data_IF_104800065657
#
_entry.id   IF_104800065657
#
_cell.length_a   1.000
_cell.length_b   1.000
_cell.length_c   1.000
_cell.angle_alpha   90.00
_cell.angle_beta   90.00
_cell.angle_gamma   90.00
#
_symmetry.space_group_name_H-M   'P 1'
#
loop_
_entity.id
_entity.type
_entity.pdbx_description
1 polymer ?
#
# COMPACT_ATOMS: atom_id res chain seq x y z
N UNK A 1 10.30 7.50 -8.73
CA UNK A 1 10.22 6.07 -9.31
C UNK A 1 9.92 5.67 -10.40
N UNK A 2 10.67 4.20 -11.22
CA UNK A 2 9.90 4.41 -12.49
C UNK A 2 8.28 4.07 -12.64
N UNK A 3 7.85 3.30 -11.23
CA UNK A 3 6.63 3.21 -11.46
C UNK A 3 5.70 4.93 -11.85
N UNK A 4 5.98 5.68 -11.13
CA UNK A 4 5.41 6.75 -10.90
C UNK A 4 5.49 7.36 -12.30
N UNK A 5 6.47 7.28 -13.16
CA UNK A 5 6.87 7.53 -14.81
C UNK A 5 5.75 7.15 -15.33
N UNK A 6 5.44 5.86 -15.54
CA UNK A 6 4.52 5.17 -15.77
C UNK A 6 2.93 5.08 -15.49
N UNK A 7 2.81 5.67 -14.34
CA UNK A 7 1.33 6.97 -13.74
C UNK A 7 1.44 8.01 -14.53
N UNK A 8 2.22 8.53 -14.69
CA UNK A 8 2.31 10.11 -15.47
C UNK A 8 2.03 9.95 -16.83
N UNK A 9 2.76 8.96 -17.54
CA UNK A 9 2.74 9.04 -18.52
C UNK A 9 1.60 8.14 -19.30
N UNK A 10 0.67 7.43 -18.46
CA UNK A 10 -0.61 6.99 -19.09
C UNK A 10 -1.67 7.99 -18.47
N UNK A 11 -2.04 8.86 -17.64
CA UNK A 11 -2.56 10.08 -17.29
C UNK A 11 -2.06 10.64 -18.19
N UNK A 12 -1.25 11.45 -18.59
CA UNK A 12 -0.99 12.38 -19.77
C UNK A 12 -1.86 11.89 -20.75
N UNK A 13 -1.37 10.88 -21.07
CA UNK A 13 -2.16 9.95 -22.48
C UNK A 13 -3.14 10.12 -22.71
N UNK A 14 -4.03 9.82 -21.16
CA UNK A 14 -5.68 9.40 -21.55
C UNK A 14 -6.28 10.17 -20.36
N UNK A 15 -5.57 11.41 -19.59
CA UNK A 15 -6.27 12.50 -19.32
C UNK A 15 -5.63 13.34 -19.21
N UNK A 16 -4.75 13.97 -19.88
CA UNK A 16 -3.97 14.92 -20.29
C UNK A 16 -3.39 15.36 -18.38
N UNK A 17 -2.93 17.28 -18.76
CA UNK A 17 -2.68 17.32 -17.65
C UNK A 17 -3.23 17.21 -16.56
N UNK A 18 -4.83 17.31 -16.44
CA UNK A 18 -5.58 17.43 -15.33
C UNK A 18 -5.29 15.57 -14.16
N UNK A 19 -4.96 15.03 -15.28
CA UNK A 19 -5.10 13.40 -14.84
C UNK A 19 -3.89 13.03 -14.28
N UNK A 20 -2.79 14.09 -14.44
CA UNK A 20 -1.06 14.24 -13.85
C UNK A 20 -1.57 14.96 -12.66
N UNK A 21 -2.00 15.97 -12.19
CA UNK A 21 -2.51 16.98 -11.48
C UNK A 21 -3.39 15.65 -10.44
N UNK A 22 -4.31 15.55 -10.44
CA UNK A 22 -4.71 14.28 -9.82
C UNK A 22 -4.57 13.52 -8.95
N UNK A 23 -3.45 12.78 -9.92
CA UNK A 23 -2.85 11.86 -9.15
C UNK A 23 -1.57 12.48 -8.26
N UNK A 24 -0.50 13.62 -8.69
CA UNK A 24 0.11 14.36 -7.68
C UNK A 24 -0.81 14.40 -6.37
N UNK A 25 -2.28 14.93 -6.35
CA UNK A 25 -2.74 15.18 -4.81
C UNK A 25 -2.97 14.16 -4.10
N UNK A 26 -3.66 12.68 -5.11
CA UNK A 26 -3.30 11.61 -4.16
C UNK A 26 -2.37 10.84 -3.84
N UNK A 27 -1.23 11.15 -4.90
CA UNK A 27 0.33 10.87 -4.03
C UNK A 27 0.66 11.24 -2.67
N UNK A 28 0.46 12.72 -2.32
CA UNK A 28 0.32 13.41 -1.29
C UNK A 28 0.11 12.80 -0.06
N UNK A 29 -1.22 12.79 -0.27
CA UNK A 29 -2.36 11.83 0.77
C UNK A 29 -1.64 10.47 1.31
N UNK A 30 -1.22 9.44 -0.05
CA UNK A 30 -0.96 7.99 -0.03
C UNK A 30 0.48 8.45 1.24
N UNK A 31 1.44 9.01 0.78
CA UNK A 31 2.93 9.25 1.61
C UNK A 31 2.46 9.47 3.29
N UNK A 32 1.70 10.35 3.54
CA UNK A 32 0.98 10.52 4.59
C UNK A 32 0.45 9.33 5.78
N UNK A 33 -0.32 8.50 4.51
CA UNK A 33 -1.06 7.43 5.24
C UNK A 33 -0.08 6.37 5.02
N UNK A 34 0.96 6.01 4.23
CA UNK A 34 2.08 5.00 4.16
C UNK A 34 3.19 5.32 5.25
N UNK A 35 3.50 6.25 5.53
CA UNK A 35 4.03 6.88 6.62
C UNK A 35 3.77 6.03 8.18
N UNK A 36 2.21 5.72 8.28
CA UNK A 36 1.95 5.44 9.40
C UNK A 36 2.70 4.09 10.00
N UNK A 37 2.14 3.23 8.33
CA UNK A 37 2.58 2.05 8.55
C UNK A 37 3.91 1.79 8.27
N UNK A 38 4.69 2.72 7.54
CA UNK A 38 6.45 2.56 7.83
C UNK A 38 6.56 2.72 9.04
N UNK A 39 5.90 3.55 9.83
CA UNK A 39 6.35 4.25 11.20
C UNK A 39 6.50 3.25 12.33
N UNK A 40 4.96 2.32 12.25
CA UNK A 40 4.75 1.04 12.98
C UNK A 40 5.85 0.23 12.81
N UNK A 41 6.13 -0.28 11.39
CA UNK A 41 6.97 -0.95 11.36
C UNK A 41 8.26 -1.43 11.76
N UNK A 42 9.14 -0.21 10.99
CA UNK A 42 10.26 0.14 11.77
C UNK A 42 10.08 0.32 13.33
N UNK A 43 8.86 0.90 13.70
CA UNK A 43 9.25 0.94 15.47
C UNK A 43 8.74 -0.28 15.64
N UNK A 44 8.32 -1.27 15.60
CA UNK A 44 7.98 -3.07 15.72
C UNK A 44 9.34 -3.75 15.63
N UNK A 45 9.73 -3.66 14.55
CA UNK A 45 11.41 -4.38 13.97
C UNK A 45 12.05 -4.64 14.88
N UNK A 46 12.19 -3.97 15.91
CA UNK A 46 13.52 -4.57 17.12
C UNK A 46 12.87 -4.97 18.01
N UNK A 47 11.61 -5.29 18.34
CA UNK A 47 11.30 -6.06 19.27
C UNK A 47 10.93 -7.40 18.76
N UNK A 48 10.81 -7.66 17.24
CA UNK A 48 10.26 -8.96 16.60
C UNK A 48 12.08 -9.39 16.88
N UNK A 49 12.59 -8.65 16.28
CA UNK A 49 14.47 -9.14 16.30
C UNK A 49 14.75 -9.49 17.64
N UNK A 50 14.31 -8.71 18.47
CA UNK A 50 14.79 -9.15 19.57
C UNK A 50 14.56 -10.44 20.43
N UNK A 51 13.14 -10.75 20.08
CA UNK A 51 12.55 -11.81 20.25
C UNK A 51 12.53 -13.47 19.46
N UNK A 52 12.98 -13.08 18.21
CA UNK A 52 13.24 -14.12 17.06
C UNK A 52 14.99 -14.19 17.63
N UNK A 53 15.56 -13.68 18.31
CA UNK A 53 17.16 -13.91 18.69
C UNK A 53 16.91 -14.32 19.69
N UNK A 54 16.32 -14.13 20.46
CA UNK A 54 15.87 -15.04 22.18
C UNK A 54 15.60 -16.02 21.93
N UNK A 55 14.48 -16.71 20.63
CA UNK A 55 14.04 -17.75 20.26
C UNK A 55 12.62 -17.88 21.23
N UNK A 56 12.02 -16.77 21.24
CA UNK A 56 10.84 -16.98 21.98
C UNK A 56 9.77 -16.98 20.55
N UNK A 57 9.38 -18.07 20.67
CA UNK A 57 8.38 -18.58 19.52
C UNK A 57 7.18 -17.92 19.89
N UNK A 58 6.71 -17.95 20.78
CA UNK A 58 5.66 -17.61 21.96
C UNK A 58 5.40 -16.05 21.51
N UNK A 59 6.22 -15.19 22.03
CA UNK A 59 6.04 -14.11 21.47
C UNK A 59 6.13 -13.27 20.06
N UNK A 60 6.95 -13.82 19.65
CA UNK A 60 7.20 -14.00 18.21
C UNK A 60 5.57 -13.89 17.31
N UNK A 61 4.61 -14.57 18.07
CA UNK A 61 3.45 -15.11 17.79
C UNK A 61 2.28 -14.16 17.99
N UNK A 62 2.24 -13.78 18.89
CA UNK A 62 1.65 -12.57 19.84
C UNK A 62 1.71 -11.63 19.51
N UNK A 63 3.41 -11.12 19.23
CA UNK A 63 3.65 -9.77 18.46
C UNK A 63 3.22 -9.97 16.61
N UNK A 64 2.86 -10.35 16.12
CA UNK A 64 2.09 -10.92 14.48
C UNK A 64 0.78 -10.83 14.57
N UNK A 65 0.15 -11.12 15.87
CA UNK A 65 -1.36 -11.07 15.85
C UNK A 65 -1.52 -9.72 16.62
N UNK A 66 -1.04 -9.24 16.92
CA UNK A 66 -1.08 -7.85 17.85
C UNK A 66 -0.86 -6.90 16.71
N UNK A 67 0.13 -6.98 16.12
CA UNK A 67 0.33 -5.94 14.77
C UNK A 67 -0.39 -6.58 13.61
N UNK A 68 -0.87 -7.44 13.03
CA UNK A 68 -2.42 -7.37 12.22
C UNK A 68 -3.45 -7.09 12.50
N UNK A 69 -3.87 -7.06 13.88
CA UNK A 69 -5.12 -6.52 14.19
C UNK A 69 -5.01 -5.00 14.51
N UNK A 70 -3.68 -4.37 14.83
CA UNK A 70 -3.65 -2.73 14.69
C UNK A 70 -2.93 -2.33 13.50
N UNK A 71 -2.75 -2.91 12.57
CA UNK A 71 -2.74 -2.50 11.24
C UNK A 71 -4.09 -2.74 10.21
N UNK A 72 -4.77 -3.74 9.93
CA UNK A 72 -5.66 -3.51 10.15
C UNK A 72 -7.08 -2.55 10.38
N UNK A 73 -7.16 -2.44 11.81
CA UNK A 73 -7.80 -1.34 12.71
C UNK A 73 -7.62 0.09 11.97
N UNK A 74 -6.37 0.34 11.77
CA UNK A 74 -5.50 1.63 11.07
C UNK A 74 -5.97 1.78 9.68
N UNK A 75 -5.73 0.39 8.60
CA UNK A 75 -6.15 0.58 7.64
C UNK A 75 -7.91 0.64 7.30
N UNK A 76 -8.76 0.26 7.89
CA UNK A 76 -10.08 0.42 8.19
C UNK A 76 -10.19 1.99 8.26
N UNK A 77 -9.78 2.66 9.31
CA UNK A 77 -9.96 3.70 9.93
C UNK A 77 -9.36 4.79 9.22
N UNK A 78 -8.37 4.80 8.34
CA UNK A 78 -7.62 5.40 7.34
C UNK A 78 -8.54 5.48 5.76
N UNK A 79 -9.28 3.91 5.74
CA UNK A 79 -9.91 4.19 4.18
C UNK A 79 -11.49 5.03 4.78
N UNK A 80 -11.50 4.87 5.79
CA UNK A 80 -12.90 5.65 5.81
C UNK A 80 -12.57 7.13 6.22
N UNK A 81 -11.36 7.42 6.72
CA UNK A 81 -11.24 9.45 6.39
C UNK A 81 -11.09 9.09 5.27
N UNK A 82 -9.95 8.36 4.84
CA UNK A 82 -9.95 8.90 2.89
C UNK A 82 -11.18 9.12 1.82
N UNK A 83 -11.82 7.94 2.50
CA UNK A 83 -13.65 8.32 1.88
C UNK A 83 -14.53 9.00 1.97
N UNK A 84 -14.97 9.65 3.37
CA UNK A 84 -15.57 10.60 4.20
C UNK A 84 -14.93 12.13 3.83
N UNK A 85 -13.40 12.13 3.92
CA UNK A 85 -12.88 13.54 3.39
C UNK A 85 -11.99 13.60 2.16
N UNK A 86 -12.34 12.48 1.00
CA UNK A 86 -12.33 12.74 -0.10
C UNK A 86 -12.31 14.76 -0.89
N UNK A 87 -13.60 14.95 -0.04
CA UNK A 87 -14.21 16.49 -0.69
C UNK A 87 -13.29 17.70 0.05
N UNK A 88 -12.92 17.13 1.13
CA UNK A 88 -11.88 17.83 2.17
C UNK A 88 -10.21 17.71 1.30
N UNK A 89 -10.32 16.66 1.47
CA UNK A 89 -8.49 16.30 1.08
C UNK A 89 -7.95 17.17 -0.73
N UNK A 90 -9.35 16.88 -1.30
CA UNK A 90 -8.97 16.98 -2.95
C UNK A 90 -9.52 19.05 -2.62
N UNK A 91 -9.75 19.18 -1.94
CA UNK A 91 -9.93 20.82 -1.92
C UNK A 91 -9.36 21.84 -0.98
N UNK A 92 -8.21 21.01 -0.31
CA UNK A 92 -7.08 21.49 -0.18
C UNK A 92 -5.91 21.99 -0.98
N UNK A 93 -6.00 21.37 -2.22
CA UNK A 93 -5.22 21.32 -3.29
C UNK A 93 -5.75 22.08 -4.30
N UNK A 94 -7.20 21.54 -4.58
CA UNK A 94 -7.84 22.04 -6.58
C UNK A 94 -9.43 22.80 -6.10
N UNK A 95 -9.57 23.49 -5.06
CA UNK A 95 -10.58 23.86 -5.10
C UNK A 95 -10.83 24.98 -6.04
N UNK A 96 -10.11 25.56 -6.59
CA UNK A 96 -9.99 26.50 -7.86
C UNK A 96 -10.51 26.20 -8.87
N UNK A 97 -11.02 25.03 -8.88
CA UNK A 97 -11.15 24.69 -10.81
C UNK A 97 -12.27 23.07 -10.07
N UNK A 98 -13.57 23.30 -9.97
CA UNK A 98 -14.72 23.08 -9.83
C UNK A 98 -14.66 21.33 -10.58
N UNK A 99 -14.29 21.39 -11.94
CA UNK A 99 -13.87 19.71 -12.80
C UNK A 99 -13.03 18.89 -12.18
N UNK A 100 -11.69 19.78 -12.04
CA UNK A 100 -10.43 19.22 -11.26
C UNK A 100 -11.05 18.92 -10.03
N UNK A 101 -11.68 19.58 -9.10
CA UNK A 101 -12.16 18.55 -7.71
C UNK A 101 -13.27 17.94 -7.73
N UNK A 102 -13.87 17.20 -8.95
CA UNK A 102 -14.96 16.23 -9.19
C UNK A 102 -13.93 15.34 -9.30
N UNK A 103 -13.36 15.55 -10.21
CA UNK A 103 -12.06 14.58 -10.96
C UNK A 103 -11.06 13.48 -9.84
N UNK A 104 -10.96 14.79 -9.10
CA UNK A 104 -9.82 14.37 -8.01
C UNK A 104 -10.43 13.68 -6.78
N UNK A 105 -11.76 13.90 -6.55
CA UNK A 105 -12.07 13.32 -5.47
C UNK A 105 -13.34 11.95 -6.11
N UNK A 106 -13.51 12.07 -6.99
CA UNK A 106 -13.78 10.54 -7.62
C UNK A 106 -12.09 9.49 -7.84
N UNK A 107 -11.33 10.06 -8.47
CA UNK A 107 -10.13 9.04 -8.33
C UNK A 107 -9.93 9.22 -7.12
N UNK A 108 -10.14 9.78 -5.93
CA UNK A 108 -8.95 9.52 -4.81
C UNK A 108 -9.80 8.53 -4.06
N UNK A 109 -11.35 8.14 -4.03
CA UNK A 109 -12.37 7.34 -3.71
C UNK A 109 -12.08 6.03 -4.20
N UNK A 110 -11.77 5.66 -5.90
CA UNK A 110 -11.78 4.67 -6.11
C UNK A 110 -10.08 4.41 -5.81
N UNK A 111 -9.12 5.05 -5.54
CA UNK A 111 -7.67 4.93 -4.92
C UNK A 111 -7.92 4.14 -3.31
N UNK A 112 -8.39 5.14 -2.41
CA UNK A 112 -8.48 5.07 -1.21
C UNK A 112 -8.84 3.38 -0.49
N UNK A 113 -9.48 2.27 -1.65
CA UNK A 113 -9.84 0.86 -1.68
C UNK A 113 -8.29 0.29 -1.36
N UNK A 114 -7.41 0.68 -1.79
CA UNK A 114 -5.99 0.36 -1.64
C UNK A 114 -5.05 0.83 -0.16
N UNK A 115 -5.81 1.39 0.70
CA UNK A 115 -5.33 1.57 1.94
C UNK A 115 -5.91 0.19 2.78
N UNK A 116 -6.71 -0.52 2.54
CA UNK A 116 -7.13 -1.77 3.06
C UNK A 116 -6.17 -2.82 3.01
N UNK A 117 -5.27 -2.77 1.98
CA UNK A 117 -4.22 -3.90 1.74
C UNK A 117 -2.83 -3.15 1.98
N UNK A 118 -2.47 -1.78 1.47
CA UNK A 118 -1.01 -1.37 1.44
C UNK A 118 -0.32 -1.43 2.85
N UNK A 119 -1.35 -1.64 4.47
CA UNK A 119 -0.10 -1.83 5.39
C UNK A 119 0.26 -3.58 5.64
N UNK A 120 -0.48 -4.17 5.35
CA UNK A 120 -0.55 -5.79 5.55
C UNK A 120 1.03 -6.02 4.49
N UNK A 121 1.32 -5.51 3.22
CA UNK A 121 2.22 -5.77 2.68
C UNK A 121 3.81 -5.28 2.81
N UNK A 122 3.82 -3.79 3.10
CA UNK A 122 4.69 -2.65 4.05
C UNK A 122 4.86 -3.55 5.08
N UNK A 123 4.14 -3.97 6.17
CA UNK A 123 4.50 -5.16 7.65
C UNK A 123 5.01 -5.96 7.55
N UNK A 124 4.38 -7.08 6.45
CA UNK A 124 4.93 -8.42 6.24
C UNK A 124 6.70 -8.24 5.83
N UNK A 125 6.86 -7.46 4.71
CA UNK A 125 8.13 -7.05 4.52
C UNK A 125 9.06 -6.66 5.36
N UNK A 126 8.81 -5.75 5.99
CA UNK A 126 9.28 -5.27 7.27
C UNK A 126 9.58 -6.73 8.67
N UNK A 127 8.79 -7.27 8.90
CA UNK A 127 8.72 -8.25 10.11
C UNK A 127 9.42 -9.60 9.40
N UNK A 128 9.23 -9.61 8.14
CA UNK A 128 10.55 -10.68 7.37
C UNK A 128 12.41 -10.35 7.78
N UNK A 129 12.46 -8.76 7.03
CA UNK A 129 13.68 -8.01 7.64
C UNK A 129 14.02 -8.26 8.87
N UNK A 130 13.28 -7.94 9.80
CA UNK A 130 13.65 -8.56 11.73
C UNK A 130 13.84 -9.97 11.80
N UNK A 131 13.32 -10.85 11.30
CA UNK A 131 13.36 -12.09 11.20
C UNK A 131 14.76 -12.40 10.82
N UNK A 132 15.64 -11.66 9.93
CA UNK A 132 16.63 -12.05 9.14
C UNK A 132 16.64 -12.34 7.99
N UNK A 133 15.40 -12.72 7.50
CA UNK A 133 15.11 -13.20 6.02
C UNK A 133 14.78 -12.02 5.14
N UNK A 134 15.95 -11.29 4.43
CA UNK A 134 16.32 -10.43 3.66
C UNK A 134 15.95 -10.83 2.43
N UNK A 135 15.85 -11.59 2.42
CA UNK A 135 15.24 -12.47 0.88
C UNK A 135 13.86 -12.38 0.32
N UNK A 136 13.18 -13.12 1.25
CA UNK A 136 11.59 -12.88 1.35
C UNK A 136 11.55 -11.45 1.40
N UNK A 137 11.91 -10.43 2.31
CA UNK A 137 11.37 -8.92 2.39
C UNK A 137 11.51 -8.44 1.00
N UNK A 138 12.82 -8.75 0.66
CA UNK A 138 13.19 -8.43 -1.02
C UNK A 138 12.38 -8.36 -2.01
N UNK A 139 11.69 -9.95 -1.77
CA UNK A 139 10.83 -10.81 -2.96
C UNK A 139 9.34 -10.12 -2.90
N UNK A 140 9.02 -10.12 -1.67
CA UNK A 140 7.47 -8.80 -1.46
C UNK A 140 7.92 -7.76 -1.63
N UNK A 141 8.86 -6.73 -1.05
CA UNK A 141 8.63 -5.55 -2.13
C UNK A 141 9.11 -4.75 -3.21
N UNK A 142 10.17 -5.97 -3.96
CA UNK A 142 10.43 -5.71 -5.45
C UNK A 142 9.09 -6.38 -5.84
N UNK A 143 8.27 -7.35 -5.85
CA UNK A 143 6.91 -7.95 -6.68
C UNK A 143 5.75 -7.05 -6.48
N UNK A 144 5.63 -6.39 -5.26
CA UNK A 144 4.32 -5.40 -4.89
C UNK A 144 5.07 -4.43 -6.02
N UNK A 145 6.02 -3.56 -6.00
CA UNK A 145 6.45 -2.75 -6.79
C UNK A 145 6.71 -2.61 -8.50
N UNK A 146 7.66 -3.85 -8.90
CA UNK A 146 8.28 -3.68 -9.55
C UNK A 146 7.14 -4.95 -10.38
N UNK A 147 6.58 -5.53 -10.06
CA UNK A 147 6.10 -6.71 -10.45
C UNK A 147 4.18 -6.38 -10.79
N UNK A 148 3.51 -5.97 -10.11
CA UNK A 148 2.46 -6.09 -9.48
C UNK A 148 1.98 -4.36 -9.74
N UNK A 149 2.33 -3.52 -9.69
CA UNK A 149 2.53 -2.36 -9.48
C UNK A 149 2.35 -1.72 -11.34
N UNK A 150 3.23 -1.94 -11.60
CA UNK A 150 3.88 -1.77 -13.16
C UNK A 150 3.24 -2.74 -14.16
N UNK A 151 2.74 -3.86 -14.13
CA UNK A 151 2.13 -4.75 -14.49
C UNK A 151 0.55 -4.22 -14.35
N UNK A 152 -0.23 -4.33 -13.63
CA UNK A 152 -1.15 -3.32 -13.31
C UNK A 152 -1.80 -2.05 -14.26
N UNK A 153 -0.58 -0.94 -13.87
CA UNK A 153 -1.07 0.08 -14.54
C UNK A 153 -0.69 0.30 -16.55
N UNK A 154 0.03 -0.85 -16.07
CA UNK A 154 0.06 -1.18 -17.92
C UNK A 154 -1.17 -1.86 -18.44
N UNK A 155 -1.34 -2.65 -17.70
CA UNK A 155 -2.71 -3.86 -17.98
C UNK A 155 -3.88 -3.42 -18.10
N UNK A 156 -4.31 -2.54 -16.81
CA UNK A 156 -6.11 -2.56 -16.83
C UNK A 156 -6.11 -0.82 -17.57
N UNK A 157 -5.20 -0.20 -17.90
CA UNK A 157 -5.89 0.83 -18.49
C UNK A 157 -6.58 0.38 -20.25
N UNK A 158 -6.04 -0.62 -20.65
CA UNK A 158 -6.64 -1.32 -21.75
C UNK A 158 -8.04 -1.65 -21.57
N UNK A 159 -8.21 -2.01 -20.57
CA UNK A 159 -9.85 -2.24 -20.19
C UNK A 159 -10.79 -1.51 -19.99
N UNK A 160 -10.40 -0.83 -19.45
CA UNK A 160 -10.84 0.07 -18.14
C UNK A 160 -10.63 1.80 -18.16
N UNK A 161 -9.71 2.18 -19.16
CA UNK A 161 -9.08 3.27 -19.76
C UNK A 161 -8.49 4.47 -18.20
N UNK A 162 -9.23 5.46 -18.32
CA UNK A 162 -8.69 6.14 -16.98
C UNK A 162 -8.87 5.37 -15.41
N UNK A 163 -9.74 5.01 -15.49
CA UNK A 163 -10.73 4.26 -14.18
C UNK A 163 -9.58 3.02 -13.78
N UNK A 164 -9.06 2.50 -15.17
CA UNK A 164 -8.08 1.33 -15.07
C UNK A 164 -6.70 1.64 -14.25
N UNK A 165 -6.41 3.13 -14.44
CA UNK A 165 -5.09 3.41 -13.65
C UNK A 165 -5.26 3.28 -11.89
N UNK A 166 -6.57 4.11 -11.52
CA UNK A 166 -6.94 4.00 -10.00
C UNK A 166 -6.91 2.90 -9.75
N UNK A 167 -7.79 1.49 -10.20
CA UNK A 167 -7.71 0.18 -9.73
C UNK A 167 -6.52 -0.45 -9.96
N UNK A 168 -5.51 -0.36 -10.82
CA UNK A 168 -4.30 -0.75 -11.01
C UNK A 168 -3.64 -0.87 -9.61
N UNK A 169 -3.50 0.38 -8.69
CA UNK A 169 -3.06 0.17 -7.06
C UNK A 169 -3.86 -0.52 -6.09
N UNK A 170 -5.10 -0.75 -6.85
CA UNK A 170 -5.36 -2.02 -5.77
C UNK A 170 -5.09 -3.71 -6.07
N UNK A 171 -5.65 -3.49 -7.31
CA UNK A 171 -5.04 -4.85 -7.69
C UNK A 171 -3.87 -5.29 -7.53
N UNK A 172 -2.70 -4.69 -7.36
CA UNK A 172 -1.19 -4.72 -7.39
C UNK A 172 -1.31 -4.58 -5.44
N UNK A 173 -1.70 -4.39 -4.81
CA UNK A 173 -1.73 -4.07 -3.39
C UNK A 173 -2.53 -5.24 -3.08
N UNK A 174 -3.48 -5.90 -3.34
CA UNK A 174 -4.40 -6.93 -2.73
C UNK A 174 -3.29 -8.08 -3.28
N UNK A 175 -2.78 -8.53 -4.49
CA UNK A 175 -1.53 -9.12 -5.07
C UNK A 175 -0.55 -9.28 -3.76
N UNK A 176 0.05 -7.88 -3.67
CA UNK A 176 1.15 -8.05 -3.09
C UNK A 176 0.45 -8.50 -1.33
N UNK A 177 -0.57 -8.33 -0.93
CA UNK A 177 -0.98 -9.27 0.36
C UNK A 177 -1.05 -10.67 -0.21
N UNK A 178 -1.58 -10.75 -1.25
CA UNK A 178 -1.52 -12.80 -1.39
C UNK A 178 -0.18 -13.31 -0.89
N UNK A 179 0.69 -12.83 -1.77
CA UNK A 179 1.75 -12.88 -1.55
C UNK A 179 2.47 -12.82 -0.42
N UNK A 180 2.03 -11.66 0.71
CA UNK A 180 2.54 -11.37 1.52
C UNK A 180 2.35 -12.77 2.83
N UNK A 181 1.06 -13.56 2.38
CA UNK A 181 0.60 -14.31 3.21
C UNK A 181 1.14 -15.60 2.60
N UNK A 182 1.09 -15.53 1.61
CA UNK A 182 1.69 -16.99 1.11
C UNK A 182 2.85 -17.25 1.81
N UNK A 183 3.87 -16.06 1.55
CA UNK A 183 5.29 -16.42 2.54
C UNK A 183 5.20 -16.37 4.19
N UNK A 184 4.11 -15.73 4.77
CA UNK A 184 4.08 -15.66 6.36
C UNK A 184 3.31 -17.37 6.55
N UNK A 185 2.66 -17.60 5.62
CA UNK A 185 2.04 -19.30 5.77
C UNK A 185 3.08 -20.32 5.87
N UNK A 186 4.14 -20.08 5.13
CA UNK A 186 4.92 -21.14 4.51
C UNK A 186 6.42 -21.10 5.27
N UNK A 187 6.66 -19.82 5.58
CA UNK A 187 7.90 -19.60 6.73
C UNK A 187 7.05 -19.90 7.95
N UNK A 188 6.10 -19.97 8.93
CA UNK A 188 5.48 -19.96 10.05
C UNK A 188 6.25 -21.38 10.98
N UNK A 189 6.38 -22.60 9.80
CA UNK A 189 7.37 -23.70 11.19
C UNK A 189 8.60 -23.15 11.02
N UNK A 190 9.36 -22.49 10.26
CA UNK A 190 10.76 -22.22 10.32
C UNK A 190 11.15 -21.28 11.66
N UNK A 191 10.18 -20.29 11.69
CA UNK A 191 10.28 -18.83 12.57
C UNK A 191 9.77 -19.59 13.86
N UNK A 192 8.75 -20.26 13.95
CA UNK A 192 7.64 -20.93 15.08
C UNK A 192 6.62 -19.77 15.29
N UNK A 193 6.66 -18.98 14.66
CA UNK A 193 5.33 -18.17 15.10
C UNK A 193 3.59 -18.54 14.83
N UNK A 194 3.57 -19.84 14.75
CA UNK A 194 2.40 -20.24 14.18
C UNK A 194 1.77 -21.31 15.20
#
# INVERSE_FOLDING_TARGET
>A
SIVNMLYNWQLMRLAGSDGVAVYGVIMYVSFIFAALFIGYSMGSAPIVGYHCGAGNKSELKNLLGKSFRMILTFQIILTIVAEAGAPFLAGIFVRYNTNLLDMTVHAFRSYSISFLFMGFSIYASSFFTALNDGFVSAVISFCRTMIFETGAVIILPFFLGVSGIWYSIIAAEFMAVCLSLFFLIRKAKKYGYT
#
